data_IF_013894197268
#
_entry.id   IF_013894197268
#
_cell.length_a   1.000
_cell.length_b   1.000
_cell.length_c   1.000
_cell.angle_alpha   90.00
_cell.angle_beta   90.00
_cell.angle_gamma   90.00
#
_symmetry.space_group_name_H-M   'P 1'
#
loop_
_entity.id
_entity.type
_entity.pdbx_description
1 polymer ?
#
# COMPACT_ATOMS: atom_id res chain seq x y z
N UNK A 1 -8.57 -20.32 -1.41
CA UNK A 1 -8.99 -18.66 -1.87
C UNK A 1 -7.66 -18.15 -2.59
N UNK A 2 -7.46 -17.78 -2.75
CA UNK A 2 -6.32 -16.75 -4.35
C UNK A 2 -5.99 -15.49 -3.66
N UNK A 3 -5.36 -15.16 -3.39
CA UNK A 3 -5.46 -12.97 -3.13
C UNK A 3 -4.34 -13.00 -3.98
N UNK A 4 -4.69 -12.01 -4.71
CA UNK A 4 -3.81 -11.52 -5.54
C UNK A 4 -3.14 -10.02 -4.26
N UNK A 5 -2.50 -10.31 -4.62
CA UNK A 5 -1.20 -9.20 -3.81
C UNK A 5 -1.47 -7.53 -4.03
N UNK A 6 -1.51 -6.78 -3.46
CA UNK A 6 -1.52 -4.99 -3.48
C UNK A 6 -0.74 -4.70 -3.44
N UNK A 7 -0.32 -4.54 -5.26
CA UNK A 7 1.50 -4.64 -5.40
C UNK A 7 1.33 -2.75 -5.78
N UNK A 8 2.51 -2.00 -5.35
CA UNK A 8 2.78 -0.49 -5.60
C UNK A 8 1.72 0.63 -5.66
N UNK A 9 1.89 1.41 -6.27
CA UNK A 9 1.49 2.80 -6.70
C UNK A 9 0.69 2.32 -7.79
N UNK A 10 -0.22 2.13 -8.07
CA UNK A 10 -1.41 1.99 -8.91
C UNK A 10 -1.32 0.76 -9.82
N UNK A 11 -0.34 -0.39 -9.87
CA UNK A 11 -0.28 -1.61 -9.99
C UNK A 11 -1.11 -2.66 -10.38
N UNK A 12 -1.62 -3.11 -9.29
CA UNK A 12 -2.86 -3.50 -8.53
C UNK A 12 -4.39 -2.53 -8.34
N UNK A 13 -4.56 -1.79 -9.19
CA UNK A 13 -5.24 -0.78 -9.74
C UNK A 13 -6.80 -1.25 -9.16
N UNK A 14 -7.94 -1.31 -9.68
CA UNK A 14 -9.38 -1.52 -9.64
C UNK A 14 -9.78 -1.82 -10.99
N UNK A 15 -8.83 -1.85 -12.13
CA UNK A 15 -9.10 -3.05 -13.05
C UNK A 15 -8.39 -4.41 -13.25
N UNK A 16 -7.74 -4.49 -12.31
CA UNK A 16 -6.64 -5.87 -11.83
C UNK A 16 -7.65 -6.46 -10.58
N UNK A 17 -7.70 -5.88 -9.81
CA UNK A 17 -8.43 -6.25 -8.68
C UNK A 17 -10.13 -6.38 -9.05
N UNK A 18 -10.79 -5.86 -9.79
CA UNK A 18 -12.02 -6.62 -10.29
C UNK A 18 -12.10 -8.17 -11.04
N UNK A 19 -11.09 -7.94 -12.17
CA UNK A 19 -10.50 -9.03 -13.17
C UNK A 19 -10.35 -10.37 -11.97
N UNK A 20 -9.84 -10.56 -10.90
CA UNK A 20 -9.66 -11.32 -10.34
C UNK A 20 -10.98 -11.80 -9.33
N UNK A 21 -11.61 -10.63 -8.61
CA UNK A 21 -12.86 -11.12 -7.93
C UNK A 21 -13.76 -11.68 -8.57
N UNK A 22 -13.51 -11.05 -9.89
CA UNK A 22 -15.10 -11.99 -10.81
C UNK A 22 -14.71 -13.26 -11.44
N UNK A 23 -13.33 -13.96 -11.23
CA UNK A 23 -13.28 -15.03 -11.27
C UNK A 23 -13.26 -16.48 -9.89
N UNK A 24 -13.68 -15.36 -8.78
CA UNK A 24 -14.30 -15.81 -7.21
C UNK A 24 -13.14 -15.87 -6.11
N UNK A 25 -11.78 -15.03 -6.73
CA UNK A 25 -10.81 -15.18 -5.65
C UNK A 25 -11.05 -13.74 -5.34
N UNK A 26 -9.79 -13.18 -4.21
CA UNK A 26 -9.72 -12.06 -3.83
C UNK A 26 -9.01 -11.49 -4.74
N UNK A 27 -9.50 -10.01 -5.28
CA UNK A 27 -9.15 -9.04 -6.08
C UNK A 27 -8.72 -7.71 -5.43
N UNK A 28 -7.74 -7.32 -4.83
CA UNK A 28 -6.86 -6.17 -3.83
C UNK A 28 -6.27 -5.40 -4.52
N UNK A 29 -6.72 -3.54 -4.09
CA UNK A 29 -6.60 -2.89 -4.74
C UNK A 29 -5.23 -2.19 -3.77
N UNK A 30 -4.48 -1.27 -4.44
CA UNK A 30 -2.89 -0.84 -3.31
C UNK A 30 -3.60 0.19 -3.29
N UNK A 31 -4.06 0.51 -1.88
CA UNK A 31 -4.40 2.33 -1.37
C UNK A 31 -3.41 2.82 -1.32
N UNK A 32 -1.82 3.04 -2.04
CA UNK A 32 -1.07 3.52 -1.82
C UNK A 32 -1.15 4.71 -2.86
N UNK A 33 -1.05 6.16 -2.48
CA UNK A 33 -1.06 7.22 -3.00
C UNK A 33 -2.29 7.38 -4.54
N UNK A 34 -3.45 6.81 -3.92
CA UNK A 34 -4.89 6.93 -4.53
C UNK A 34 -5.41 8.04 -4.86
N UNK A 35 -5.12 9.05 -3.94
CA UNK A 35 -5.49 10.57 -4.01
C UNK A 35 -4.80 11.12 -5.18
N UNK A 36 -3.24 11.41 -5.27
CA UNK A 36 -2.60 11.73 -6.20
C UNK A 36 -3.02 10.76 -7.39
N UNK A 37 -3.06 9.50 -7.85
CA UNK A 37 -3.60 8.92 -8.91
C UNK A 37 -4.95 9.36 -9.36
N UNK A 38 -5.74 9.19 -8.05
CA UNK A 38 -7.36 9.78 -8.54
C UNK A 38 -7.32 11.45 -9.18
N UNK A 39 -6.97 12.73 -8.81
CA UNK A 39 -6.59 13.73 -8.80
C UNK A 39 -5.52 13.99 -10.51
N UNK A 40 -4.79 12.62 -11.08
CA UNK A 40 -4.12 12.62 -12.33
C UNK A 40 -5.25 12.38 -13.20
N UNK A 41 -5.48 11.30 -12.91
CA UNK A 41 -7.45 10.81 -13.72
C UNK A 41 -8.19 11.54 -13.94
N UNK A 42 -8.24 12.90 -12.94
CA UNK A 42 -9.97 13.46 -13.15
C UNK A 42 -9.08 15.07 -13.95
N UNK A 43 -7.54 15.31 -13.61
CA UNK A 43 -7.24 16.48 -14.74
C UNK A 43 -6.73 15.87 -16.54
N UNK A 44 -7.01 14.16 -16.43
CA UNK A 44 -6.56 13.78 -17.67
C UNK A 44 -8.46 13.80 -18.78
N UNK A 45 -9.11 14.14 -17.53
CA UNK A 45 -10.27 14.56 -18.21
C UNK A 45 -11.40 13.48 -18.12
N UNK A 46 -10.57 12.44 -16.77
CA UNK A 46 -11.48 10.76 -16.53
C UNK A 46 -11.80 9.92 -17.83
N UNK A 47 -10.84 10.28 -18.75
CA UNK A 47 -11.31 8.73 -19.51
C UNK A 47 -12.05 7.43 -19.48
N UNK A 48 -12.95 7.67 -20.05
CA UNK A 48 -13.95 6.12 -20.20
C UNK A 48 -14.90 6.76 -18.56
N UNK A 49 -15.05 8.06 -18.28
CA UNK A 49 -15.75 8.70 -17.19
C UNK A 49 -15.77 7.69 -15.54
N UNK A 50 -14.56 6.92 -15.53
CA UNK A 50 -14.64 6.10 -14.18
C UNK A 50 -14.86 7.04 -13.05
N UNK A 51 -14.01 7.72 -12.94
CA UNK A 51 -14.36 8.45 -11.49
C UNK A 51 -14.98 9.39 -11.21
N UNK A 52 -15.85 9.97 -12.32
CA UNK A 52 -17.35 10.82 -11.90
C UNK A 52 -18.13 9.31 -11.71
N UNK A 53 -18.46 7.99 -12.76
CA UNK A 53 -19.20 7.50 -12.26
C UNK A 53 -19.02 6.88 -10.29
N UNK A 54 -17.58 6.72 -10.37
CA UNK A 54 -17.93 5.97 -8.86
C UNK A 54 -18.25 7.47 -7.95
N UNK A 55 -18.14 8.28 -8.05
CA UNK A 55 -18.04 9.70 -7.03
C UNK A 55 -19.49 9.98 -7.02
N UNK A 56 -20.38 9.62 -8.05
CA UNK A 56 -21.95 9.24 -7.99
C UNK A 56 -22.64 8.66 -7.03
N UNK A 57 -22.02 8.02 -6.91
CA UNK A 57 -22.10 7.27 -5.39
C UNK A 57 -21.93 7.38 -4.24
N UNK A 58 -20.79 8.35 -4.06
CA UNK A 58 -20.51 8.58 -2.50
C UNK A 58 -21.63 9.40 -2.16
N UNK A 59 -21.71 9.33 -1.07
CA UNK A 59 -22.54 10.22 -0.23
C UNK A 59 -22.44 11.26 0.82
N UNK A 60 -21.87 11.97 0.05
CA UNK A 60 -21.75 13.29 0.28
C UNK A 60 -21.48 14.17 -0.92
N UNK A 61 -22.53 14.90 -1.82
CA UNK A 61 -22.12 15.64 -3.49
C UNK A 61 -21.35 16.57 -3.20
N UNK A 62 -21.58 17.45 -1.95
CA UNK A 62 -20.99 18.73 -1.99
C UNK A 62 -19.35 18.51 -1.99
N UNK A 63 -18.80 17.56 -1.34
CA UNK A 63 -17.55 17.11 -1.36
C UNK A 63 -17.20 16.58 -2.50
N UNK A 64 -18.29 15.65 -3.42
CA UNK A 64 -17.48 15.36 -4.36
C UNK A 64 -17.35 16.61 -5.86
N UNK A 65 -18.36 17.88 -5.38
CA UNK A 65 -18.14 18.88 -6.18
C UNK A 65 -16.87 19.92 -6.30
N UNK A 66 -16.68 19.50 -5.01
CA UNK A 66 -15.70 20.67 -4.25
C UNK A 66 -14.23 20.32 -4.84
N UNK A 67 -13.93 18.40 -4.70
CA UNK A 67 -13.10 17.70 -5.32
C UNK A 67 -12.46 17.98 -7.32
N UNK A 68 -14.25 17.99 -7.86
CA UNK A 68 -14.79 18.20 -9.33
C UNK A 68 -13.83 19.46 -9.70
N UNK A 69 -14.61 20.36 -9.07
CA UNK A 69 -13.57 21.85 -9.39
C UNK A 69 -12.64 22.22 -9.08
N UNK A 70 -11.65 21.30 -8.16
CA UNK A 70 -10.44 21.43 -7.83
C UNK A 70 -9.18 20.95 -9.15
N UNK A 71 -9.77 19.53 -9.57
CA UNK A 71 -8.64 18.76 -10.14
C UNK A 71 -9.36 18.26 -11.46
N UNK A 72 -10.67 18.25 -11.62
CA UNK A 72 -11.32 17.76 -13.24
C UNK A 72 -11.26 19.02 -14.47
N UNK A 73 -10.45 18.66 -15.36
CA UNK A 73 -10.42 19.51 -16.51
C UNK A 73 -11.01 18.79 -17.99
N UNK A 74 -12.05 19.25 -18.35
CA UNK A 74 -12.49 18.64 -19.70
C UNK A 74 -11.45 17.98 -20.60
N UNK A 75 -11.38 17.08 -21.16
CA UNK A 75 -10.78 16.66 -21.86
C UNK A 75 -10.11 17.21 -23.36
N UNK A 76 -10.97 18.30 -23.60
CA UNK A 76 -10.93 19.30 -24.86
C UNK A 76 -10.04 20.64 -24.55
N UNK A 77 -9.76 20.46 -23.34
CA UNK A 77 -8.88 21.24 -22.76
C UNK A 77 -7.22 21.54 -23.72
N UNK A 78 -7.14 22.84 -25.10
CA UNK A 78 -5.65 22.63 -25.50
C UNK A 78 -4.55 22.89 -24.44
N UNK A 79 -3.70 22.10 -24.92
CA UNK A 79 -2.34 21.62 -23.93
C UNK A 79 -2.08 20.87 -23.25
N UNK A 80 -0.99 20.54 -23.04
CA UNK A 80 -0.19 19.59 -21.70
C UNK A 80 -0.41 20.66 -20.78
N UNK A 81 -0.92 20.85 -19.94
CA UNK A 81 -0.91 21.13 -18.69
C UNK A 81 -0.25 20.76 -17.77
N UNK A 82 0.83 21.57 -16.79
CA UNK A 82 1.22 20.44 -15.64
C UNK A 82 0.01 19.64 -15.06
N UNK A 83 0.67 18.43 -13.86
CA UNK A 83 -0.15 18.30 -12.96
C UNK A 83 -0.33 19.08 -11.62
N UNK A 84 -1.54 19.44 -11.60
CA UNK A 84 -1.76 20.33 -9.96
C UNK A 84 -1.44 18.92 -9.30
N UNK A 85 -0.54 19.40 -8.27
CA UNK A 85 -0.09 17.73 -7.40
C UNK A 85 -1.36 18.37 -5.98
N UNK A 86 -1.48 17.18 -5.56
CA UNK A 86 -2.11 17.41 -3.90
C UNK A 86 -1.53 17.69 -2.88
N UNK A 87 -1.34 18.11 -1.82
CA UNK A 87 -0.59 18.75 -0.78
C UNK A 87 -0.03 17.51 -0.22
N UNK A 88 1.03 17.39 0.52
CA UNK A 88 1.36 16.26 1.14
C UNK A 88 0.31 16.11 2.60
N UNK A 89 0.06 15.04 2.67
CA UNK A 89 -0.23 14.90 3.86
C UNK A 89 0.17 14.94 5.02
N UNK A 90 0.29 15.26 6.20
CA UNK A 90 1.16 15.79 7.35
C UNK A 90 0.16 15.42 8.67
N UNK A 91 0.33 15.87 9.73
CA UNK A 91 -0.49 15.88 11.49
C UNK A 91 -1.53 16.65 11.43
N UNK A 92 -1.29 18.03 10.50
CA UNK A 92 -2.34 18.85 10.42
C UNK A 92 -2.62 19.20 8.97
N UNK A 93 -2.95 18.07 8.45
CA UNK A 93 -3.85 17.82 6.95
C UNK A 93 -5.22 18.45 7.11
N UNK A 94 -5.35 19.29 6.10
CA UNK A 94 -6.53 20.00 5.57
C UNK A 94 -7.61 19.22 5.36
N UNK A 95 -8.98 19.83 5.30
CA UNK A 95 -10.35 19.15 4.98
C UNK A 95 -10.01 18.70 3.70
N UNK A 96 -9.98 19.49 2.86
CA UNK A 96 -9.89 19.08 1.00
C UNK A 96 -8.67 17.79 1.05
N UNK A 97 -7.56 17.77 1.45
CA UNK A 97 -6.88 16.88 1.57
C UNK A 97 -7.45 15.36 1.72
N UNK A 98 -8.19 15.91 2.94
CA UNK A 98 -8.64 14.23 3.87
C UNK A 98 -9.92 14.25 2.82
N UNK A 99 -10.61 14.82 2.31
CA UNK A 99 -11.80 14.88 1.30
C UNK A 99 -11.45 13.59 -0.14
N UNK A 100 -10.21 14.25 -0.63
CA UNK A 100 -9.40 13.86 -1.85
C UNK A 100 -9.04 12.76 -1.22
N UNK A 101 -8.67 12.11 -0.28
CA UNK A 101 -7.92 10.88 0.41
C UNK A 101 -9.23 9.87 0.24
N UNK A 102 -9.80 9.96 1.16
CA UNK A 102 -11.12 9.45 1.05
C UNK A 102 -11.78 9.33 -0.09
N UNK A 103 -12.13 10.00 -1.22
CA UNK A 103 -12.86 9.69 -2.09
C UNK A 103 -12.11 8.54 -2.96
N UNK A 104 -10.66 9.14 -3.07
CA UNK A 104 -10.17 8.12 -4.25
C UNK A 104 -9.99 6.70 -3.55
N UNK A 105 -9.93 6.17 -2.27
CA UNK A 105 -9.43 4.79 -1.53
C UNK A 105 -11.39 4.30 -2.10
N UNK A 106 -12.60 5.39 -1.99
CA UNK A 106 -13.39 4.92 -2.26
C UNK A 106 -13.97 4.32 -3.92
N UNK A 107 -13.50 5.34 -4.90
CA UNK A 107 -14.07 5.21 -6.17
C UNK A 107 -13.00 4.38 -6.48
N UNK A 108 -12.07 3.53 -6.09
CA UNK A 108 -11.08 2.64 -6.47
C UNK A 108 -11.41 0.96 -6.23
N UNK A 109 -12.16 1.12 -4.78
CA UNK A 109 -12.63 -0.23 -4.05
C UNK A 109 -14.12 -0.18 -4.65
N UNK A 110 -15.32 0.76 -5.27
CA UNK A 110 -16.78 0.98 -6.10
C UNK A 110 -16.10 0.27 -7.21
N UNK A 111 -15.26 0.93 -7.54
CA UNK A 111 -15.08 0.31 -9.38
C UNK A 111 -14.44 -0.72 -9.50
N UNK A 112 -13.62 -1.60 -8.31
CA UNK A 112 -13.32 -2.76 -7.95
C UNK A 112 -14.32 -3.70 -7.91
N UNK A 113 -15.44 -3.33 -7.18
CA UNK A 113 -16.76 -3.68 -6.76
C UNK A 113 -18.09 -4.08 -7.81
N UNK A 114 -17.76 -2.90 -8.76
CA UNK A 114 -18.56 -2.65 -9.69
C UNK A 114 -19.13 -4.15 -10.52
N UNK A 115 -20.30 -4.55 -10.84
CA UNK A 115 -20.90 -5.75 -11.55
C UNK A 115 -20.05 -7.07 -10.99
N UNK A 116 -20.38 -7.23 -9.96
CA UNK A 116 -20.15 -8.35 -9.37
C UNK A 116 -20.37 -8.66 -7.45
N UNK A 117 -20.66 -9.35 -6.62
CA UNK A 117 -20.86 -9.95 -5.52
C UNK A 117 -19.38 -10.46 -4.95
N UNK A 118 -18.45 -10.87 -5.74
CA UNK A 118 -17.04 -11.79 -5.08
C UNK A 118 -16.76 -10.73 -3.92
N UNK A 119 -15.37 -11.18 -3.16
CA UNK A 119 -15.16 -9.93 -2.23
C UNK A 119 -13.93 -9.34 -3.30
N UNK A 120 -14.06 -8.16 -2.21
CA UNK A 120 -12.39 -7.65 -2.58
C UNK A 120 -12.09 -6.54 -1.72
N UNK A 121 -10.39 -6.79 -2.12
CA UNK A 121 -9.66 -6.14 -0.54
C UNK A 121 -8.87 -4.88 -1.05
N UNK A 122 -8.61 -4.34 -0.10
CA UNK A 122 -7.45 -2.95 -0.21
C UNK A 122 -6.17 -3.53 0.67
N UNK A 123 -4.79 -3.39 0.28
CA UNK A 123 -4.02 -2.97 0.80
C UNK A 123 -2.80 -2.34 1.64
N UNK A 124 -2.46 -1.86 2.34
CA UNK A 124 -2.33 -0.62 3.12
C UNK A 124 -0.84 -0.96 3.57
N UNK A 125 0.42 -0.33 3.89
CA UNK A 125 1.49 -0.10 4.42
C UNK A 125 0.83 0.44 5.76
N UNK A 126 1.98 -0.29 6.55
CA UNK A 126 1.85 0.54 7.83
C UNK A 126 2.66 1.22 8.40
N UNK A 127 3.94 1.51 7.56
CA UNK A 127 5.02 2.49 7.84
C UNK A 127 4.10 3.86 6.96
N UNK A 128 3.20 3.97 5.72
CA UNK A 128 2.97 4.75 5.45
C UNK A 128 1.37 5.28 6.32
N UNK A 129 1.72 5.76 7.66
CA UNK A 129 0.66 5.60 8.79
C UNK A 129 -0.47 7.28 8.14
N UNK A 130 -0.14 8.51 7.65
CA UNK A 130 -0.44 9.66 7.79
C UNK A 130 -2.19 9.25 7.06
N UNK A 131 -1.95 8.71 6.04
CA UNK A 131 -3.00 8.43 4.85
C UNK A 131 -4.48 7.58 5.26
N UNK A 132 -3.58 6.53 6.65
CA UNK A 132 -4.06 5.31 6.74
C UNK A 132 -5.56 5.02 7.33
N UNK A 133 -5.85 6.09 8.08
CA UNK A 133 -7.41 7.00 8.57
C UNK A 133 -8.56 7.17 7.32
N UNK A 134 -8.14 8.16 6.51
CA UNK A 134 -8.80 8.39 5.57
C UNK A 134 -9.04 7.40 4.19
N UNK A 135 -7.54 6.79 4.34
CA UNK A 135 -7.91 5.44 2.62
C UNK A 135 -8.74 4.40 3.41
N UNK A 136 -8.80 3.97 4.63
CA UNK A 136 -9.58 3.07 5.42
C UNK A 136 -10.97 3.18 5.61
N UNK A 137 -11.42 4.51 5.95
CA UNK A 137 -12.53 5.01 6.01
C UNK A 137 -13.09 5.16 4.33
N UNK A 138 -12.19 5.95 3.37
CA UNK A 138 -13.11 5.71 2.20
C UNK A 138 -13.08 4.22 1.60
N UNK A 139 -12.14 3.12 1.88
CA UNK A 139 -12.79 1.89 1.04
C UNK A 139 -13.83 1.03 2.29
N UNK A 140 -13.85 1.43 3.34
CA UNK A 140 -15.25 0.97 4.44
C UNK A 140 -16.70 1.85 3.67
N UNK A 141 -16.44 2.97 3.10
CA UNK A 141 -17.76 3.65 2.56
C UNK A 141 -18.11 2.84 1.57
N UNK A 142 -17.04 2.51 0.50
CA UNK A 142 -17.43 1.76 -0.45
C UNK A 142 -17.31 0.07 -0.41
N UNK A 143 -17.61 -0.74 0.82
CA UNK A 143 -18.24 -1.47 0.88
C UNK A 143 -16.98 -2.75 1.29
N UNK A 144 -15.90 -2.30 1.11
CA UNK A 144 -14.38 -3.05 0.98
C UNK A 144 -14.50 -4.62 1.88
N UNK A 145 -14.22 -5.38 1.64
CA UNK A 145 -14.23 -7.16 2.28
C UNK A 145 -13.34 -7.41 3.33
N UNK A 146 -12.16 -6.91 2.77
CA UNK A 146 -10.74 -7.65 3.35
C UNK A 146 -10.00 -5.88 3.28
N UNK A 147 -8.95 -5.95 4.48
CA UNK A 147 -7.96 -5.13 4.70
C UNK A 147 -6.66 -5.55 5.00
N UNK A 148 -6.13 -5.75 4.18
CA UNK A 148 -4.64 -6.60 3.73
C UNK A 148 -3.30 -4.85 4.62
N UNK A 149 -2.43 -5.58 5.70
CA UNK A 149 -1.71 -4.74 5.81
C UNK A 149 -0.12 -5.31 6.58
N UNK A 150 0.59 -4.84 5.93
CA UNK A 150 2.05 -5.19 6.28
C UNK A 150 3.01 -3.68 6.13
N UNK A 151 4.08 -4.15 5.95
CA UNK A 151 5.59 -3.40 5.95
C UNK A 151 5.39 -2.41 7.24
N UNK A 152 5.58 -3.50 8.26
CA UNK A 152 5.19 -2.76 9.91
C UNK A 152 4.33 -3.85 10.81
N UNK A 153 4.33 -3.22 11.56
CA UNK A 153 3.44 -3.72 12.84
C UNK A 153 2.03 -2.90 12.91
N UNK A 154 0.73 -3.36 12.28
CA UNK A 154 0.17 -3.02 11.91
C UNK A 154 -0.86 -3.01 13.25
N UNK A 155 -0.58 -3.02 14.86
CA UNK A 155 -1.52 -3.62 15.89
C UNK A 155 -2.28 -2.73 16.13
N UNK A 156 -2.71 -1.52 15.86
CA UNK A 156 -3.71 -0.94 16.27
C UNK A 156 -5.12 -0.71 15.12
N UNK A 157 -4.25 -1.28 13.92
CA UNK A 157 -5.76 -1.18 12.97
C UNK A 157 -6.59 -2.22 13.10
N UNK A 158 -6.79 -3.39 13.54
CA UNK A 158 -8.09 -4.34 14.03
C UNK A 158 -8.86 -3.22 14.83
N UNK A 159 -8.42 -2.16 16.24
CA UNK A 159 -9.69 -1.21 16.83
C UNK A 159 -9.86 -0.35 15.79
N UNK A 160 -9.25 0.23 15.13
CA UNK A 160 -9.67 1.29 14.42
C UNK A 160 -10.21 0.90 12.92
N UNK A 161 -10.64 -0.14 12.70
CA UNK A 161 -11.46 -0.60 11.36
C UNK A 161 -13.32 -1.11 12.53
N UNK A 162 -12.61 -1.18 13.69
CA UNK A 162 -13.97 -1.42 14.50
C UNK A 162 -14.91 -0.07 14.71
N UNK A 163 -13.68 1.14 15.28
CA UNK A 163 -14.25 2.12 15.60
C UNK A 163 -15.38 3.08 13.87
N UNK A 164 -14.21 3.12 13.13
CA UNK A 164 -14.35 3.64 11.86
C UNK A 164 -15.68 2.68 11.35
N UNK A 165 -16.45 1.64 11.31
CA UNK A 165 -17.44 0.37 11.32
C UNK A 165 -18.63 1.37 11.45
N UNK A 166 -18.56 2.13 13.16
CA UNK A 166 -19.40 2.48 13.88
C UNK A 166 -19.58 4.09 13.67
N UNK A 167 -18.78 4.85 13.10
CA UNK A 167 -18.70 6.06 12.47
C UNK A 167 -17.92 6.99 13.77
N UNK A 168 -16.93 6.42 14.68
CA UNK A 168 -16.55 6.38 15.91
C UNK A 168 -15.03 7.67 15.64
N UNK A 169 -14.90 8.57 16.28
CA UNK A 169 -13.87 9.17 16.34
C UNK A 169 -12.64 7.84 16.35
N UNK A 170 -11.32 7.84 15.99
CA UNK A 170 -10.47 7.16 15.60
C UNK A 170 -9.13 7.80 16.10
N UNK A 171 -7.87 7.40 16.58
CA UNK A 171 -6.55 7.79 16.80
C UNK A 171 -5.72 6.73 16.41
N UNK A 172 -4.44 6.78 15.75
CA UNK A 172 -3.74 6.43 15.44
C UNK A 172 -1.81 6.74 16.03
N UNK A 173 -1.85 6.06 16.83
CA UNK A 173 -0.51 6.63 16.91
C UNK A 173 0.44 6.50 16.05
N UNK A 174 1.12 7.52 15.91
CA UNK A 174 2.48 7.99 14.76
C UNK A 174 3.83 7.60 15.20
N UNK A 175 4.67 6.78 14.29
CA UNK A 175 6.23 6.89 14.59
C UNK A 175 6.96 7.79 14.51
N UNK A 176 6.82 8.17 15.54
CA UNK A 176 8.03 9.77 15.75
C UNK A 176 9.58 9.59 15.97
N UNK A 177 10.81 9.94 15.17
CA UNK A 177 11.78 9.89 15.88
C UNK A 177 11.82 11.28 17.12
N UNK A 178 11.91 10.60 18.33
CA UNK A 178 11.45 11.64 19.03
C UNK A 178 12.71 11.54 19.82
N UNK A 179 13.18 13.16 20.13
CA UNK A 179 14.16 14.15 20.65
C UNK A 179 13.73 13.91 22.27
N UNK A 180 12.46 14.33 22.33
CA UNK A 180 11.48 14.20 23.56
C UNK A 180 11.41 13.35 24.57
N UNK A 181 10.68 12.34 23.70
CA UNK A 181 9.40 11.29 24.28
C UNK A 181 8.43 11.18 23.83
N UNK A 182 8.00 12.62 23.04
CA UNK A 182 6.62 13.05 23.09
C UNK A 182 5.90 11.70 22.00
N UNK A 183 4.32 12.05 22.48
CA UNK A 183 4.08 10.72 21.68
C UNK A 183 2.83 11.77 20.34
N UNK A 184 2.77 11.13 19.37
CA UNK A 184 2.18 12.26 17.87
C UNK A 184 1.19 11.07 17.72
N UNK A 185 0.02 12.02 17.52
CA UNK A 185 -1.41 10.81 17.13
C UNK A 185 -2.24 11.49 15.59
N UNK A 186 -2.21 10.66 15.04
CA UNK A 186 -3.44 11.15 13.65
C UNK A 186 -4.73 10.88 14.37
N UNK A 187 -5.62 11.24 14.15
CA UNK A 187 -7.24 11.69 14.40
C UNK A 187 -7.64 11.91 13.22
N UNK A 188 -9.22 11.29 13.32
CA UNK A 188 -9.73 11.33 12.25
C UNK A 188 -11.33 10.56 13.42
N UNK A 189 -12.64 11.97 13.12
CA UNK A 189 -13.56 11.85 13.20
C UNK A 189 -14.45 11.97 12.02
N UNK A 190 -15.16 10.64 11.70
CA UNK A 190 -16.22 10.48 10.33
C UNK A 190 -17.35 11.23 10.83
N UNK A 191 -17.77 11.51 11.57
CA UNK A 191 -19.25 12.52 11.78
C UNK A 191 -18.88 13.97 11.71
N UNK A 192 -17.80 14.40 12.16
CA UNK A 192 -17.39 15.83 11.82
C UNK A 192 -17.16 15.66 10.31
N UNK A 193 -16.40 15.01 10.06
CA UNK A 193 -16.14 15.09 8.63
C UNK A 193 -17.10 14.75 7.19
N UNK A 194 -18.21 13.96 7.52
CA UNK A 194 -19.29 13.91 6.79
C UNK A 194 -20.26 14.57 6.87
N UNK A 195 -20.33 15.51 8.33
CA UNK A 195 -21.41 16.10 8.69
C UNK A 195 -22.97 15.19 8.52
N UNK A 196 -23.40 14.32 8.13
CA UNK A 196 -23.94 13.19 7.66
C UNK A 196 -24.05 11.84 8.64
N UNK A 197 -25.13 11.81 9.07
CA UNK A 197 -25.63 10.88 9.66
C UNK A 197 -25.68 9.52 8.83
N UNK A 198 -25.07 8.28 9.14
CA UNK A 198 -25.13 6.86 8.17
C UNK A 198 -24.63 6.15 8.68
N UNK A 199 -25.85 4.61 8.33
CA UNK A 199 -25.95 3.95 9.10
C UNK A 199 -24.47 3.02 9.07
N UNK A 200 -24.25 1.46 10.33
CA UNK A 200 -23.11 1.57 10.44
C UNK A 200 -22.79 0.92 9.30
N UNK A 201 -20.91 0.85 8.93
CA UNK A 201 -20.58 0.28 7.75
C UNK A 201 -20.02 -1.22 8.21
N UNK A 202 -20.27 -1.68 7.08
CA UNK A 202 -19.68 -3.61 7.25
C UNK A 202 -18.03 -3.72 7.76
N UNK A 203 -17.71 -3.77 9.07
CA UNK A 203 -16.12 -4.24 9.14
C UNK A 203 -15.49 -4.95 8.52
N UNK A 204 -15.00 -4.53 7.37
CA UNK A 204 -14.20 -5.43 7.13
C UNK A 204 -12.95 -6.69 7.36
N UNK A 205 -12.76 -7.87 6.76
CA UNK A 205 -11.91 -9.15 7.92
C UNK A 205 -10.11 -8.50 7.55
N UNK A 206 -9.99 -8.55 8.35
CA UNK A 206 -8.16 -8.14 8.60
C UNK A 206 -7.38 -8.65 8.62
N UNK A 207 -6.79 -8.88 7.43
CA UNK A 207 -5.59 -9.99 7.30
C UNK A 207 -3.86 -8.73 7.68
N UNK A 208 -3.36 -9.53 8.63
CA UNK A 208 -2.15 -8.96 8.57
C UNK A 208 -0.64 -9.80 7.75
N UNK A 209 0.04 -9.00 7.21
CA UNK A 209 0.93 -9.99 6.51
C UNK A 209 2.30 -9.84 7.60
N UNK A 210 2.65 -11.00 7.67
CA UNK A 210 3.68 -11.89 8.88
C UNK A 210 4.64 -12.14 8.26
N UNK A 211 5.98 -12.13 8.57
CA UNK A 211 7.03 -12.80 8.11
C UNK A 211 7.92 -13.21 9.19
N UNK A 212 7.04 -13.62 10.74
CA UNK A 212 7.56 -14.87 11.43
C UNK A 212 6.35 -14.96 12.72
N UNK A 213 6.63 -16.09 13.28
CA UNK A 213 5.84 -16.38 14.63
C UNK A 213 5.70 -15.49 15.09
N UNK A 214 6.70 -15.02 15.64
CA UNK A 214 6.77 -13.66 16.68
C UNK A 214 5.96 -12.50 16.63
N UNK A 215 6.09 -12.40 15.17
CA UNK A 215 4.56 -11.41 14.62
C UNK A 215 3.56 -11.98 14.34
N UNK A 216 3.63 -12.75 13.60
CA UNK A 216 1.90 -13.35 13.79
C UNK A 216 1.14 -13.93 15.47
N UNK A 217 2.24 -14.00 16.72
CA UNK A 217 1.98 -14.16 17.82
C UNK A 217 1.31 -13.00 18.91
N UNK A 218 2.29 -11.89 18.09
CA UNK A 218 2.39 -10.87 18.93
C UNK A 218 0.30 -9.89 17.90
N UNK A 219 0.49 -10.09 16.98
CA UNK A 219 -0.92 -9.60 16.26
C UNK A 219 -2.15 -10.36 17.03
N UNK A 220 -1.97 -11.73 16.94
CA UNK A 220 -3.11 -12.57 16.93
C UNK A 220 -3.61 -12.69 18.65
N UNK A 221 -2.59 -11.53 19.74
CA UNK A 221 -2.55 -11.84 20.91
C UNK A 221 -2.52 -10.24 21.54
N UNK A 222 -2.04 -9.15 20.92
CA UNK A 222 -1.54 -8.33 21.39
C UNK A 222 -2.49 -7.26 20.51
N UNK A 223 -2.68 -7.47 19.30
CA UNK A 223 -3.56 -6.29 18.80
C UNK A 223 -4.83 -5.98 19.50
N UNK A 224 -5.46 -4.49 19.40
CA UNK A 224 -6.36 -3.93 19.91
C UNK A 224 -7.63 -4.40 19.41
N UNK A 225 -8.02 -5.16 18.27
CA UNK A 225 -9.12 -5.39 17.75
C UNK A 225 -8.72 -6.68 17.25
N UNK A 226 -9.86 -7.75 16.55
CA UNK A 226 -10.08 -8.64 16.25
C UNK A 226 -8.87 -8.72 14.89
N UNK A 227 -7.43 -9.57 14.91
CA UNK A 227 -7.62 -9.96 13.73
C UNK A 227 -7.69 -11.72 13.09
N UNK A 228 -8.09 -11.25 11.99
CA UNK A 228 -9.07 -12.06 11.12
C UNK A 228 -8.12 -13.56 10.35
N UNK A 229 -7.06 -13.33 10.08
CA UNK A 229 -6.16 -14.54 9.44
C UNK A 229 -4.52 -13.47 9.34
N UNK A 230 -3.79 -14.43 8.78
CA UNK A 230 -2.48 -13.71 8.27
C UNK A 230 -1.99 -14.36 7.10
N UNK A 231 -1.46 -13.20 6.53
CA UNK A 231 -0.30 -13.68 4.55
C UNK A 231 0.85 -13.72 5.38
N UNK A 232 1.42 -14.91 4.89
CA UNK A 232 2.53 -15.20 5.63
C UNK A 232 3.70 -15.35 4.54
N UNK A 233 4.46 -14.32 4.85
CA UNK A 233 5.10 -13.41 3.53
C UNK A 233 6.98 -13.95 3.82
N UNK A 234 7.04 -14.87 2.95
CA UNK A 234 8.62 -15.35 2.74
C UNK A 234 9.39 -14.28 2.11
N UNK A 235 10.90 -14.27 2.10
CA UNK A 235 11.85 -13.29 1.38
C UNK A 235 11.35 -13.80 0.31
N UNK A 236 11.13 -14.66 -0.94
CA UNK A 236 11.06 -14.57 -1.94
C UNK A 236 9.99 -13.79 -2.52
N UNK A 237 8.98 -13.36 -1.64
CA UNK A 237 8.03 -12.55 -1.87
C UNK A 237 8.31 -11.49 -3.16
N UNK A 238 7.80 -10.66 -4.11
CA UNK A 238 8.02 -9.43 -4.61
C UNK A 238 7.57 -8.14 -4.31
N UNK A 239 8.04 -7.19 -4.32
CA UNK A 239 8.20 -5.65 -3.86
C UNK A 239 8.87 -5.72 -2.24
N UNK A 240 8.41 -5.11 -1.67
CA UNK A 240 9.13 -5.10 -0.01
C UNK A 240 9.09 -6.37 0.72
N UNK A 241 10.08 -6.55 1.37
CA UNK A 241 10.71 -7.77 2.29
C UNK A 241 11.01 -7.62 3.47
N UNK A 242 10.78 -8.58 4.41
CA UNK A 242 11.26 -8.55 5.78
C UNK A 242 12.51 -8.40 5.83
N UNK A 243 13.82 -7.76 6.47
CA UNK A 243 15.61 -7.59 6.40
C UNK A 243 15.27 -9.26 7.00
N UNK A 244 16.83 -9.61 6.61
CA UNK A 244 17.32 -10.82 7.22
C UNK A 244 17.22 -10.64 8.89
N UNK A 245 16.86 -11.87 9.33
CA UNK A 245 16.84 -11.55 10.83
C UNK A 245 18.39 -11.53 11.69
N UNK A 246 19.49 -10.26 12.35
CA UNK A 246 20.29 -10.11 12.87
C UNK A 246 20.94 -9.04 12.35
N UNK A 247 22.16 -9.29 12.10
CA UNK A 247 23.10 -8.04 11.24
C UNK A 247 23.52 -8.59 9.73
N UNK A 248 22.70 -7.29 8.95
CA UNK A 248 22.46 -7.39 7.38
C UNK A 248 24.03 -7.82 7.11
N UNK A 249 23.80 -8.56 6.16
CA UNK A 249 25.11 -9.82 5.52
C UNK A 249 24.71 -9.53 3.58
N UNK A 250 25.09 -9.03 2.93
CA UNK A 250 25.42 -8.56 1.81
C UNK A 250 26.06 -10.00 1.12
N UNK A 251 25.78 -10.26 0.01
CA UNK A 251 26.20 -11.63 -0.91
C UNK A 251 27.53 -10.47 -2.22
N UNK A 252 27.58 -11.46 -2.81
CA UNK A 252 28.40 -11.14 -4.03
C UNK A 252 27.61 -9.67 -5.10
N UNK A 253 26.76 -10.34 -5.14
CA UNK A 253 25.78 -9.40 -6.26
C UNK A 253 24.99 -8.10 -5.32
N UNK A 254 25.17 -8.02 -4.05
CA UNK A 254 24.59 -7.27 -2.72
C UNK A 254 23.69 -7.04 -2.58
N UNK A 255 23.17 -8.39 -2.49
CA UNK A 255 21.59 -9.05 -2.33
C UNK A 255 21.81 -9.70 -0.45
N UNK A 256 20.45 -8.71 0.08
CA UNK A 256 20.63 -9.85 1.74
C UNK A 256 20.30 -11.05 1.78
N UNK A 257 21.40 -11.93 2.61
CA UNK A 257 21.94 -13.29 2.77
C UNK A 257 20.30 -13.25 3.61
N UNK A 258 19.65 -14.68 3.81
CA UNK A 258 18.75 -15.09 4.16
C UNK A 258 19.40 -16.34 4.88
N UNK A 259 19.02 -16.86 6.38
CA UNK A 259 19.22 -17.89 6.76
C UNK A 259 18.42 -18.47 7.88
N UNK A 260 18.48 -19.45 8.53
CA UNK A 260 17.47 -20.42 8.95
C UNK A 260 16.80 -19.49 9.98
N UNK A 261 17.25 -18.55 10.67
CA UNK A 261 16.17 -17.49 11.46
C UNK A 261 15.03 -17.04 10.73
N UNK A 262 15.39 -17.10 9.51
CA UNK A 262 14.43 -16.49 8.25
C UNK A 262 13.40 -17.24 8.24
N UNK A 263 13.60 -18.80 7.98
CA UNK A 263 12.49 -19.66 8.09
C UNK A 263 11.63 -19.49 8.94
N UNK A 264 10.43 -20.18 8.38
CA UNK A 264 9.16 -19.62 9.29
C UNK A 264 8.01 -20.86 9.36
N UNK A 265 8.26 -21.36 10.67
CA UNK A 265 7.48 -22.89 11.25
C UNK A 265 5.93 -22.67 11.25
N UNK A 266 5.78 -23.24 9.99
CA UNK A 266 4.09 -22.96 9.09
C UNK A 266 3.66 -23.50 10.60
N UNK A 267 3.64 -25.01 11.36
CA UNK A 267 3.30 -25.51 12.59
C UNK A 267 2.86 -24.79 14.06
N UNK A 268 3.74 -23.43 14.01
CA UNK A 268 3.36 -22.77 15.17
C UNK A 268 2.52 -21.49 14.84
N UNK A 269 2.45 -21.21 13.43
CA UNK A 269 1.83 -20.56 12.76
C UNK A 269 -0.30 -20.96 13.12
N UNK A 270 0.09 -22.39 12.35
CA UNK A 270 -1.40 -23.01 12.48
C UNK A 270 -1.55 -23.36 13.86
N UNK A 271 -0.46 -23.49 15.07
CA UNK A 271 -1.34 -23.37 16.34
C UNK A 271 -1.71 -22.24 17.19
N UNK A 272 -1.74 -21.15 16.15
CA UNK A 272 -2.42 -19.75 16.44
C UNK A 272 -4.23 -19.58 16.21
N UNK A 273 -4.39 -20.99 15.08
CA UNK A 273 -5.90 -20.75 15.14
C UNK A 273 -6.41 -20.46 14.35
N UNK A 274 -6.06 -19.06 13.64
CA UNK A 274 -6.84 -18.18 12.78
C UNK A 274 -6.31 -18.50 11.18
N UNK A 275 -6.43 -18.72 10.42
CA UNK A 275 -6.28 -18.84 8.79
C UNK A 275 -5.26 -18.30 8.29
N UNK A 276 -4.55 -18.69 7.39
CA UNK A 276 -3.37 -17.80 6.72
C UNK A 276 -2.98 -18.29 5.44
N UNK A 277 -2.48 -17.51 4.67
CA UNK A 277 -2.55 -17.88 3.35
C UNK A 277 -0.61 -17.30 3.16
N UNK A 278 -0.02 -18.62 2.06
CA UNK A 278 1.53 -18.22 1.69
C UNK A 278 1.62 -17.06 0.41
N UNK A 279 2.68 -16.44 0.91
CA UNK A 279 2.93 -15.45 -0.32
C UNK A 279 4.59 -15.80 -0.45
N UNK A 280 5.08 -15.50 -1.78
CA UNK A 280 6.28 -15.75 -2.05
C UNK A 280 6.28 -16.75 -3.24
N UNK A 281 6.69 -16.73 -3.93
CA UNK A 281 6.82 -18.08 -5.24
C UNK A 281 5.86 -19.05 -5.05
N UNK A 282 4.59 -18.79 -4.65
CA UNK A 282 3.80 -19.92 -4.56
C UNK A 282 2.40 -19.86 -5.46
N UNK A 283 2.91 -19.42 -6.93
CA UNK A 283 1.97 -18.90 -8.01
C UNK A 283 1.65 -20.34 -8.71
N UNK A 284 1.63 -21.03 -8.68
CA UNK A 284 1.70 -22.33 -9.62
C UNK A 284 0.63 -23.44 -9.01
N UNK A 285 -0.45 -23.82 -9.70
CA UNK A 285 -1.03 -25.10 -9.58
C UNK A 285 -0.48 -26.15 -8.57
N UNK A 286 0.57 -26.44 -8.72
CA UNK A 286 0.98 -27.66 -7.50
C UNK A 286 1.48 -27.01 -5.98
N UNK A 287 2.04 -25.54 -6.16
CA UNK A 287 2.37 -24.92 -5.12
C UNK A 287 1.30 -24.46 -4.26
N UNK A 288 -0.20 -24.05 -4.89
CA UNK A 288 -1.21 -24.30 -4.27
C UNK A 288 -1.87 -25.45 -3.40
N UNK A 289 -1.27 -26.51 -4.05
CA UNK A 289 -1.81 -28.02 -3.42
C UNK A 289 -0.69 -28.39 -2.31
N UNK A 290 0.39 -27.70 -2.62
CA UNK A 290 1.42 -27.85 -1.19
C UNK A 290 1.01 -27.05 0.05
N UNK A 291 0.94 -25.67 -0.34
CA UNK A 291 0.17 -24.36 0.68
C UNK A 291 -0.82 -25.02 0.97
N UNK A 292 -2.14 -25.61 0.61
CA UNK A 292 -3.20 -26.40 1.22
C UNK A 292 -2.68 -27.27 2.38
N UNK A 293 -1.79 -28.59 1.78
CA UNK A 293 -1.44 -29.71 2.52
C UNK A 293 -0.98 -28.75 3.87
N UNK A 294 0.09 -27.93 3.46
CA UNK A 294 0.84 -27.52 4.68
C UNK A 294 -0.37 -26.68 5.86
N UNK A 295 -1.90 -26.70 5.28
CA UNK A 295 -3.08 -26.16 6.05
C UNK A 295 -3.30 -24.75 5.98
N UNK A 296 -2.12 -24.12 4.91
CA UNK A 296 -2.85 -22.71 4.59
C UNK A 296 -4.14 -22.93 3.74
N UNK A 297 -5.02 -21.68 4.11
CA UNK A 297 -6.41 -21.66 3.08
C UNK A 297 -6.27 -21.35 1.99
N UNK A 298 -5.15 -20.81 1.26
CA UNK A 298 -4.82 -20.63 -0.26
C UNK A 298 -3.08 -20.16 -0.05
N UNK A 299 -2.87 -19.07 -1.13
CA UNK A 299 -1.98 -18.20 -1.73
C UNK A 299 -2.11 -16.84 -1.82
N UNK A 300 -1.00 -15.90 -1.67
CA UNK A 300 -1.29 -14.67 -2.15
C UNK A 300 -0.01 -14.58 -3.60
N UNK A 301 -0.37 -13.87 -4.57
CA UNK A 301 0.12 -13.91 -5.97
C UNK A 301 0.24 -12.49 -5.90
N UNK A 302 1.36 -11.93 -6.84
CA UNK A 302 1.76 -10.60 -7.02
C UNK A 302 2.49 -10.95 -8.57
N UNK A 303 3.69 -11.47 -8.59
CA UNK A 303 4.46 -10.81 -9.86
C UNK A 303 3.69 -11.41 -11.04
N UNK A 304 3.33 -12.58 -10.87
CA UNK A 304 2.38 -13.15 -12.30
C UNK A 304 1.59 -12.26 -12.66
N UNK A 305 0.75 -11.32 -11.59
CA UNK A 305 -0.44 -10.89 -12.15
C UNK A 305 -0.24 -9.12 -12.71
N UNK A 306 0.76 -8.90 -12.35
CA UNK A 306 1.79 -7.51 -12.77
C UNK A 306 1.61 -7.44 -13.67
N UNK A 307 2.39 -8.39 -14.75
CA UNK A 307 2.13 -8.32 -15.98
C UNK A 307 0.87 -9.11 -16.48
N UNK A 308 -0.08 -8.75 -16.08
CA UNK A 308 -1.45 -8.92 -16.72
C UNK A 308 -1.66 -8.02 -17.04
N UNK A 309 -2.70 -8.01 -18.43
CA UNK A 309 -3.41 -7.37 -19.45
C UNK A 309 -4.27 -6.18 -18.46
N UNK A 310 -4.61 -6.24 -17.17
CA UNK A 310 -5.68 -5.38 -16.32
C UNK A 310 -4.54 -4.81 -15.34
N UNK A 311 -3.43 -5.04 -15.08
CA UNK A 311 -2.76 -4.66 -14.41
C UNK A 311 -2.37 -3.26 -14.66
N UNK A 312 -1.64 -1.63 -13.52
CA UNK A 312 -1.36 -0.44 -14.07
C UNK A 312 0.20 -0.78 -14.70
N UNK A 313 0.99 -1.55 -14.81
CA UNK A 313 2.12 -1.72 -15.62
C UNK A 313 1.58 -0.55 -17.30
N UNK A 314 2.44 0.09 -17.65
CA UNK A 314 2.07 0.31 -19.18
C UNK A 314 2.74 -1.03 -20.09
N UNK A 315 2.07 -1.33 -20.96
CA UNK A 315 2.13 -1.84 -22.38
C UNK A 315 3.44 -2.36 -22.81
N UNK A 316 4.37 -1.27 -23.12
CA UNK A 316 5.61 -1.40 -23.21
C UNK A 316 6.40 -2.29 -21.84
N UNK A 317 6.25 -1.69 -20.57
CA UNK A 317 6.31 -2.46 -19.24
C UNK A 317 6.61 -4.01 -19.63
N UNK A 318 5.53 -3.95 -19.80
CA UNK A 318 4.83 -5.44 -19.91
C UNK A 318 5.12 -6.61 -20.81
N UNK A 319 5.63 -5.85 -22.19
CA UNK A 319 5.84 -6.14 -23.53
C UNK A 319 6.98 -6.39 -23.47
N UNK A 320 8.42 -5.82 -22.36
CA UNK A 320 9.69 -6.10 -22.95
C UNK A 320 9.72 -7.04 -21.66
N UNK A 321 9.61 -7.15 -20.59
CA UNK A 321 9.52 -7.97 -19.10
C UNK A 321 9.04 -9.11 -20.03
N UNK A 322 7.93 -9.74 -20.56
CA UNK A 322 7.46 -10.64 -20.92
C UNK A 322 8.92 -11.15 -21.85
N UNK A 323 9.43 -10.61 -22.72
CA UNK A 323 10.29 -10.79 -24.20
C UNK A 323 11.52 -10.83 -23.11
N UNK A 324 11.97 -10.39 -22.10
CA UNK A 324 13.50 -11.05 -21.64
C UNK A 324 12.88 -12.44 -20.90
N UNK A 325 11.70 -12.50 -20.22
CA UNK A 325 11.65 -13.82 -19.64
C UNK A 325 11.13 -14.83 -20.61
N UNK A 326 11.49 -15.07 -22.33
CA UNK A 326 11.06 -15.78 -23.27
C UNK A 326 12.50 -16.12 -23.56
N UNK A 327 13.53 -15.07 -23.20
CA UNK A 327 14.92 -14.70 -23.60
C UNK A 327 15.85 -15.63 -22.19
N UNK A 328 14.88 -16.03 -21.40
CA UNK A 328 15.81 -16.42 -19.96
C UNK A 328 16.94 -14.83 -19.73
N UNK A 329 16.52 -14.10 -19.63
CA UNK A 329 17.78 -12.62 -19.46
C UNK A 329 17.04 -11.87 -18.67
N UNK A 330 15.97 -12.01 -18.33
CA UNK A 330 14.87 -11.42 -16.71
C UNK A 330 15.58 -11.70 -15.63
N UNK A 331 15.55 -10.78 -15.14
CA UNK A 331 16.55 -10.82 -13.58
C UNK A 331 15.94 -9.51 -12.22
N UNK A 332 15.44 -10.63 -11.06
CA UNK A 332 15.68 -9.33 -10.38
C UNK A 332 16.79 -9.38 -9.06
N UNK A 333 16.20 -8.23 -8.87
CA UNK A 333 17.72 -8.43 -7.85
C UNK A 333 16.76 -7.95 -6.40
N UNK A 334 17.42 -7.71 -5.02
CA UNK A 334 16.57 -7.50 -3.91
C UNK A 334 18.15 -6.29 -3.61
N UNK A 335 16.66 -5.17 -3.58
CA UNK A 335 17.56 -4.43 -3.07
C UNK A 335 17.97 -3.82 -1.91
N UNK A 336 18.44 -3.82 -0.94
CA UNK A 336 18.49 -3.53 0.55
C UNK A 336 17.83 -2.13 0.89
N UNK A 337 18.39 -1.02 0.09
CA UNK A 337 18.82 0.39 -0.08
C UNK A 337 17.46 0.97 -0.76
N UNK A 338 16.51 0.60 -2.06
CA UNK A 338 15.80 0.86 -2.90
C UNK A 338 14.66 1.48 -2.43
N UNK A 339 13.88 1.19 -1.08
CA UNK A 339 12.70 1.93 -0.70
C UNK A 339 13.11 2.44 1.14
N UNK A 340 12.62 3.84 0.90
CA UNK A 340 12.95 4.52 2.06
C UNK A 340 11.95 4.45 3.02
N UNK A 341 11.27 2.60 2.97
CA UNK A 341 10.72 2.09 4.29
C UNK A 341 11.91 1.50 5.16
N UNK A 342 13.01 1.49 4.70
CA UNK A 342 14.30 0.84 5.23
C UNK A 342 13.91 -0.83 4.77
N UNK A 343 12.91 -1.36 4.13
CA UNK A 343 12.62 -3.01 3.78
C UNK A 343 13.40 -2.59 2.78
N UNK A 344 14.41 -4.23 2.17
CA UNK A 344 14.50 -4.76 1.05
C UNK A 344 13.12 -4.98 0.05
N UNK A 345 14.04 -4.78 -1.48
CA UNK A 345 12.90 -4.16 -2.23
C UNK A 345 13.49 -5.34 -3.77
N UNK A 346 12.29 -5.85 -3.97
CA UNK A 346 12.62 -6.37 -5.36
C UNK A 346 12.51 -5.35 -6.47
N UNK A 347 13.57 -5.08 -7.42
CA UNK A 347 13.65 -4.50 -8.62
C UNK A 347 14.17 -5.27 -9.79
N UNK A 348 12.82 -5.14 -10.68
CA UNK A 348 13.12 -6.17 -11.86
C UNK A 348 14.26 -5.20 -13.00
N UNK A 349 15.18 -5.63 -12.75
CA UNK A 349 16.44 -5.17 -14.10
C UNK A 349 15.79 -5.06 -15.46
N UNK A 350 15.18 -3.76 -16.09
CA UNK A 350 14.68 -3.05 -17.17
C UNK A 350 15.71 -2.33 -17.78
N UNK A 351 16.63 -2.53 -19.10
CA UNK A 351 17.11 -1.19 -19.75
C UNK A 351 15.95 -0.10 -19.99
N UNK A 352 16.69 1.15 -19.98
CA UNK A 352 16.45 2.72 -19.79
C UNK A 352 15.17 3.02 -18.69
N UNK A 353 15.03 2.12 -17.56
CA UNK A 353 14.85 2.09 -16.31
C UNK A 353 15.94 2.65 -15.18
N UNK A 354 15.33 2.99 -14.16
CA UNK A 354 15.68 3.24 -12.70
C UNK A 354 16.25 1.96 -12.15
N UNK A 355 16.65 1.23 -12.78
CA UNK A 355 17.17 -0.12 -12.34
C UNK A 355 18.51 -0.09 -12.69
N UNK A 356 19.20 0.74 -13.95
CA UNK A 356 20.71 0.97 -14.33
C UNK A 356 20.93 1.83 -13.51
N UNK A 357 22.19 1.63 -12.78
CA UNK A 357 22.70 2.42 -11.99
C UNK A 357 23.33 4.08 -12.59
N UNK A 358 23.26 4.34 -13.88
CA UNK A 358 23.70 5.30 -14.42
C UNK A 358 22.19 6.33 -14.41
N UNK A 359 21.14 6.00 -14.58
CA UNK A 359 20.06 6.35 -15.20
C UNK A 359 19.53 6.90 -13.27
N UNK A 360 19.53 5.51 -12.90
CA UNK A 360 19.76 5.95 -11.20
C UNK A 360 20.41 7.54 -10.67
N UNK A 361 21.38 7.11 -10.86
CA UNK A 361 22.56 8.03 -10.67
C UNK A 361 22.36 9.92 -11.04
N UNK A 362 21.79 10.24 -11.94
CA UNK A 362 21.72 11.14 -12.86
C UNK A 362 20.17 11.52 -12.84
N UNK A 363 19.30 10.89 -12.10
CA UNK A 363 17.90 11.56 -12.10
C UNK A 363 17.70 12.24 -10.78
N UNK A 364 17.02 13.38 -11.27
CA UNK A 364 16.88 14.54 -10.24
C UNK A 364 15.63 14.22 -8.91
N UNK A 365 16.93 14.05 -7.74
CA UNK A 365 16.24 13.77 -6.47
C UNK A 365 14.94 15.41 -6.14
N UNK A 366 14.08 14.10 -6.45
CA UNK A 366 12.45 15.12 -5.46
C UNK A 366 11.67 14.25 -4.92
N UNK A 367 11.39 14.83 -3.44
CA UNK A 367 10.01 14.25 -2.92
C UNK A 367 8.99 14.80 -3.34
N UNK A 368 7.86 14.72 -3.79
CA UNK A 368 6.88 15.91 -4.20
C UNK A 368 5.85 14.91 -4.08
N UNK A 369 5.43 13.61 -3.50
CA UNK A 369 4.73 12.80 -3.13
C UNK A 369 4.41 12.81 -1.38
N UNK A 370 5.55 12.63 -1.13
CA UNK A 370 6.03 12.76 0.52
C UNK A 370 5.22 11.38 1.39
N UNK A 371 4.76 10.54 0.76
CA UNK A 371 3.61 8.95 1.30
C UNK A 371 5.34 8.35 1.78
N UNK A 372 6.41 8.18 2.03
CA UNK A 372 7.45 7.76 2.65
C UNK A 372 8.03 8.58 2.99
N UNK A 373 8.13 9.51 3.49
CA UNK A 373 8.90 10.37 5.00
C UNK A 373 8.41 9.94 6.01
N UNK A 374 10.00 9.94 6.76
CA UNK A 374 10.15 9.79 8.10
C UNK A 374 10.06 11.13 8.75
N UNK A 375 9.30 10.78 9.53
CA UNK A 375 8.50 11.71 10.99
C UNK A 375 9.65 12.00 12.02
N UNK A 376 9.77 13.54 12.50
CA UNK A 376 10.92 13.64 13.52
C UNK A 376 10.52 14.60 14.49
N UNK A 377 10.70 14.75 15.79
CA UNK A 377 10.63 15.53 16.34
C UNK A 377 11.88 17.23 16.29
N UNK A 378 10.99 17.81 16.06
CA UNK A 378 12.16 19.45 15.99
C UNK A 378 12.29 19.68 17.28
N UNK A 379 13.18 21.10 17.65
CA UNK A 379 13.85 21.64 18.81
C UNK A 379 12.91 22.08 19.43
N UNK A 380 11.65 23.11 18.54
CA UNK A 380 10.55 23.32 19.05
C UNK A 380 9.27 22.69 19.42
N UNK A 381 9.29 21.26 19.43
CA UNK A 381 8.30 20.30 19.99
C UNK A 381 7.52 19.93 18.98
N UNK A 382 7.44 20.58 17.64
CA UNK A 382 6.24 20.13 16.64
C UNK A 382 7.18 18.79 15.67
N UNK A 383 6.37 18.58 15.16
CA UNK A 383 6.65 17.10 14.14
C UNK A 383 7.22 18.07 12.58
N UNK A 384 8.38 17.36 12.06
CA UNK A 384 9.44 17.46 10.81
C UNK A 384 9.46 16.47 10.47
N UNK A 385 9.33 16.62 8.77
CA UNK A 385 9.32 15.73 7.69
C UNK A 385 10.41 15.28 6.91
N UNK A 386 11.09 14.56 6.48
CA UNK A 386 12.17 14.02 5.95
C UNK A 386 12.04 13.01 4.98
N UNK A 387 13.04 12.87 4.27
CA UNK A 387 12.73 11.72 3.15
C UNK A 387 14.67 11.43 2.66
N UNK A 388 14.47 9.90 2.63
CA UNK A 388 15.91 9.90 2.36
C UNK A 388 16.32 9.76 0.59
N UNK A 389 14.72 10.13 0.57
CA UNK A 389 15.20 10.26 -1.69
C UNK A 389 15.27 11.73 -2.00
N UNK A 390 14.63 12.73 -0.69
CA UNK A 390 14.98 13.95 -1.11
C UNK A 390 16.54 14.97 -1.34
N UNK A 391 16.58 16.18 -2.14
CA UNK A 391 17.99 16.69 -1.99
C UNK A 391 18.96 16.01 -0.84
N UNK A 392 20.01 15.60 -0.94
CA UNK A 392 21.12 15.28 0.07
C UNK A 392 21.17 16.21 0.90
N UNK A 393 21.37 17.51 0.57
CA UNK A 393 21.51 18.28 1.53
C UNK A 393 20.71 18.87 2.16
N UNK A 394 19.58 18.65 1.65
CA UNK A 394 18.13 19.31 2.39
C UNK A 394 17.49 17.88 3.40
N UNK A 395 18.10 16.73 3.11
CA UNK A 395 17.62 15.68 4.44
C UNK A 395 18.58 15.81 5.10
N UNK A 396 19.88 15.75 5.33
CA UNK A 396 21.60 15.89 6.29
C UNK A 396 21.17 17.35 7.00
N UNK A 397 19.95 18.03 6.73
CA UNK A 397 19.80 19.55 7.26
C UNK A 397 18.84 19.10 8.20
N UNK A 398 17.93 18.61 7.63
CA UNK A 398 16.74 18.23 8.61
C UNK A 398 17.27 16.74 9.73
N UNK A 399 18.28 17.10 9.92
CA UNK A 399 18.89 15.92 11.11
C UNK A 399 19.01 14.37 10.13
N UNK A 400 18.73 14.15 8.95
CA UNK A 400 18.89 12.69 8.29
C UNK A 400 20.15 12.37 8.68
N UNK A 401 20.60 11.03 8.80
CA UNK A 401 21.89 10.09 8.46
C UNK A 401 21.93 10.40 7.06
N UNK A 402 23.74 10.52 6.84
CA UNK A 402 23.90 10.80 5.58
C UNK A 402 24.26 9.19 4.69
N UNK A 403 24.42 8.02 5.64
CA UNK A 403 24.44 7.04 5.31
C UNK A 403 23.30 6.50 5.16
N UNK A 404 21.97 6.96 5.01
CA UNK A 404 20.11 6.97 4.75
C UNK A 404 19.67 7.56 3.47
N UNK A 405 20.92 7.87 2.92
CA UNK A 405 20.54 8.80 1.55
C UNK A 405 20.04 7.56 0.37
N UNK A 406 19.39 7.63 -0.16
CA UNK A 406 18.53 6.74 -1.24
C UNK A 406 18.19 7.58 -2.59
#
# INVERSE_FOLDING_TARGET
>A
MIIQGGMGAGVSNWRLAQAVSKTGQLGVVSGTALDTIFSRRLQLGDPGGHMQRAMGHFPDADMVDRILARYYRPANGSGQRPFKTPPMISLDTDQHTKELTVLANFAEVFLAKEGHENPVGTNLLEKVQLPNLYALYGAMLAGVDYVIMGAGIPREIPGVLDLLATHREVSLKIAVGALNGNRFYATFDPKAFLQKTLPPLKRPIFLSIVSSVLLATMMAKKANGKVDGFVVELPEAGGHNAPPRGKLVLNDLGEPVYGDRDTIELEKIKALGLPFWLAGCWGTPEKLQEAISLGAEGIQIGTALAFSKESGFTDAIKKLTIENIHKGTASVFTDPSASPTGFPFKVLSLEGSLSEDETYQERPRMCDLGYLRHLYEKSDGKVGYRCPAEPASVFVAKGGNADDIQ
#
